data_IF_736272772400
#
_entry.id   IF_736272772400
#
_cell.length_a   1.000
_cell.length_b   1.000
_cell.length_c   1.000
_cell.angle_alpha   90.00
_cell.angle_beta   90.00
_cell.angle_gamma   90.00
#
_symmetry.space_group_name_H-M   'P 1'
#
loop_
_entity.id
_entity.type
_entity.pdbx_description
1 polymer ?
#
# COMPACT_ATOMS: atom_id res chain seq x y z
N UNK A 1 2.58 6.92 46.00
CA UNK A 1 4.20 6.33 45.81
C UNK A 1 2.87 5.95 43.93
N UNK A 2 3.19 6.61 43.11
CA UNK A 2 2.36 6.15 41.76
C UNK A 2 2.89 5.77 40.70
N UNK A 3 2.39 4.63 39.54
CA UNK A 3 2.89 4.11 38.51
C UNK A 3 2.83 5.40 37.47
N UNK A 4 3.41 4.74 36.40
CA UNK A 4 3.51 5.51 35.20
C UNK A 4 4.45 6.39 34.72
N UNK A 5 5.25 6.53 34.40
CA UNK A 5 6.14 7.29 33.33
C UNK A 5 7.38 5.84 32.52
N UNK A 6 6.97 5.10 32.18
CA UNK A 6 8.65 4.25 31.09
C UNK A 6 7.79 4.60 29.66
N UNK A 7 8.31 5.97 28.92
CA UNK A 7 8.32 6.05 27.37
C UNK A 7 8.95 4.88 27.03
N UNK A 8 7.73 3.93 26.39
CA UNK A 8 7.88 2.57 25.39
C UNK A 8 8.11 3.68 24.26
N UNK A 9 9.14 3.77 23.61
CA UNK A 9 9.89 4.20 22.45
C UNK A 9 9.43 3.06 21.97
N UNK A 10 8.55 2.89 21.27
CA UNK A 10 8.42 1.61 20.08
C UNK A 10 9.42 2.07 18.96
N UNK A 11 10.82 1.25 19.44
CA UNK A 11 11.42 1.07 18.09
C UNK A 11 11.40 0.08 17.39
N UNK A 12 11.32 1.31 16.28
CA UNK A 12 10.30 0.85 14.49
C UNK A 12 11.49 -0.56 14.27
N UNK A 13 11.13 -1.38 14.75
CA UNK A 13 11.53 -3.01 14.50
C UNK A 13 11.34 -3.03 12.76
N UNK A 14 12.17 -2.77 11.91
CA UNK A 14 12.36 -2.56 10.79
C UNK A 14 12.10 -4.60 10.61
N UNK A 15 10.61 -4.83 10.01
CA UNK A 15 10.12 -6.12 9.69
C UNK A 15 11.17 -6.91 8.93
N UNK A 16 11.27 -6.29 7.88
CA UNK A 16 12.17 -6.98 6.51
C UNK A 16 11.29 -7.34 5.83
N UNK A 17 10.09 -7.23 5.43
CA UNK A 17 9.06 -7.08 4.81
C UNK A 17 9.22 -6.66 3.54
N UNK A 18 9.88 -5.08 3.56
CA UNK A 18 9.72 -4.37 2.83
C UNK A 18 10.56 -5.03 1.14
N UNK A 19 11.64 -5.60 1.37
CA UNK A 19 12.32 -6.12 -0.02
C UNK A 19 11.88 -7.27 -0.67
N UNK A 20 10.85 -8.31 0.02
CA UNK A 20 10.01 -8.96 -0.67
C UNK A 20 9.01 -8.60 -1.59
N UNK A 21 8.13 -7.38 -0.64
CA UNK A 21 6.91 -6.95 -1.26
C UNK A 21 7.74 -6.07 -2.81
N UNK A 22 8.71 -5.23 -2.52
CA UNK A 22 9.10 -4.79 -3.72
C UNK A 22 9.87 -5.63 -5.05
N UNK A 23 9.99 -6.75 -4.27
CA UNK A 23 10.52 -8.08 -5.50
C UNK A 23 9.36 -8.62 -6.05
N UNK A 24 7.78 -8.30 -5.15
CA UNK A 24 6.44 -8.95 -5.38
C UNK A 24 6.09 -8.12 -6.86
N UNK A 25 6.43 -6.96 -6.06
CA UNK A 25 5.64 -5.91 -7.08
C UNK A 25 6.63 -5.89 -8.45
N UNK A 26 7.44 -6.02 -8.75
CA UNK A 26 8.40 -5.86 -9.77
C UNK A 26 8.15 -7.52 -10.67
N UNK A 27 7.79 -8.39 -9.72
CA UNK A 27 7.62 -9.95 -10.40
C UNK A 27 5.61 -9.45 -11.30
N UNK A 28 5.18 -9.24 -10.76
CA UNK A 28 3.43 -9.05 -11.08
C UNK A 28 4.09 -8.16 -11.99
N UNK A 29 4.54 -7.03 -12.01
CA UNK A 29 4.35 -6.12 -13.20
C UNK A 29 5.07 -6.52 -14.44
N UNK A 30 6.53 -7.22 -14.30
CA UNK A 30 6.72 -8.22 -15.37
C UNK A 30 6.00 -9.12 -16.13
N UNK A 31 5.04 -9.86 -15.53
CA UNK A 31 3.92 -10.99 -15.50
C UNK A 31 2.94 -10.04 -16.18
N UNK A 32 2.51 -8.52 -15.79
CA UNK A 32 1.38 -7.71 -16.42
C UNK A 32 2.23 -7.56 -17.91
N UNK A 33 3.33 -6.81 -17.80
CA UNK A 33 3.54 -6.61 -19.44
C UNK A 33 3.73 -7.19 -19.76
N UNK A 34 4.10 -8.76 -19.79
CA UNK A 34 4.62 -10.20 -20.56
C UNK A 34 3.11 -10.86 -21.08
N UNK A 35 2.12 -10.77 -20.55
CA UNK A 35 1.19 -11.98 -20.44
C UNK A 35 0.17 -11.07 -20.13
N UNK A 36 -0.57 -9.70 -19.58
CA UNK A 36 -1.54 -9.06 -19.44
C UNK A 36 -1.75 -9.64 -17.95
N UNK A 37 -1.02 -9.72 -17.44
CA UNK A 37 -1.81 -11.04 -15.94
C UNK A 37 -1.87 -9.75 -15.23
N UNK A 38 -2.95 -9.22 -14.54
CA UNK A 38 -3.02 -8.38 -13.07
C UNK A 38 -2.42 -8.76 -12.24
N UNK A 39 -2.06 -8.27 -11.52
CA UNK A 39 -2.01 -8.62 -10.16
C UNK A 39 -2.53 -7.74 -8.69
N UNK A 40 -2.47 -8.55 -8.14
CA UNK A 40 -2.74 -7.48 -6.29
C UNK A 40 -1.75 -8.35 -5.01
N UNK A 41 -1.50 -7.26 -4.60
CA UNK A 41 -0.84 -7.85 -3.06
C UNK A 41 -1.55 -6.66 -1.92
N UNK A 42 -1.91 -7.61 -0.89
CA UNK A 42 -2.15 -7.17 0.30
C UNK A 42 -1.38 -6.95 1.08
N UNK A 43 -1.01 -5.32 1.22
CA UNK A 43 -0.10 -4.58 2.40
C UNK A 43 -0.81 -4.58 3.57
N UNK A 44 -1.99 -5.14 3.78
CA UNK A 44 -2.85 -4.49 5.45
C UNK A 44 -2.62 -5.98 6.15
N UNK A 45 -2.38 -6.86 5.72
CA UNK A 45 -1.98 -8.31 6.33
C UNK A 45 -0.82 -8.48 6.56
N UNK A 46 0.22 -8.27 6.10
CA UNK A 46 1.54 -7.71 6.60
C UNK A 46 1.95 -6.74 7.92
N UNK A 47 2.94 -7.31 8.50
CA UNK A 47 2.90 -6.98 9.31
C UNK A 47 4.38 -5.85 8.77
N UNK A 48 3.92 -4.75 8.81
CA UNK A 48 5.38 -3.25 8.12
C UNK A 48 5.17 -2.51 9.85
N UNK A 49 6.26 -1.96 10.01
CA UNK A 49 6.50 -0.83 10.72
C UNK A 49 6.14 0.56 9.82
N UNK A 50 5.40 1.80 10.35
CA UNK A 50 5.19 3.01 10.04
C UNK A 50 6.08 3.51 9.31
N UNK A 51 7.49 3.11 9.53
CA UNK A 51 9.07 3.46 8.10
C UNK A 51 9.00 2.74 7.31
N UNK A 52 8.48 1.21 7.24
CA UNK A 52 8.58 0.42 6.11
C UNK A 52 7.74 0.89 4.99
N UNK A 53 5.98 1.50 5.65
CA UNK A 53 4.88 2.06 4.91
C UNK A 53 5.38 3.50 4.05
N UNK A 54 6.17 4.23 4.83
CA UNK A 54 7.04 5.24 4.42
C UNK A 54 8.02 4.84 3.34
N UNK A 55 8.89 4.16 3.43
CA UNK A 55 9.83 3.66 2.79
C UNK A 55 9.51 3.36 1.19
N UNK A 56 8.05 2.37 1.75
CA UNK A 56 7.94 1.60 0.22
C UNK A 56 6.68 3.15 -0.68
N UNK A 57 6.18 3.95 -0.08
CA UNK A 57 5.24 5.13 -0.67
C UNK A 57 6.46 5.96 -0.96
N UNK A 58 8.08 6.20 -0.91
CA UNK A 58 8.78 7.29 -1.46
C UNK A 58 9.30 6.17 -2.06
N UNK A 59 9.48 5.14 -2.17
CA UNK A 59 10.17 3.77 -3.29
C UNK A 59 9.14 3.85 -4.73
N UNK A 60 7.96 3.59 -4.46
CA UNK A 60 6.67 3.81 -5.32
C UNK A 60 6.59 5.22 -6.28
N UNK A 61 6.69 6.25 -5.12
CA UNK A 61 6.93 7.54 -5.51
C UNK A 61 5.45 7.80 -5.51
N UNK A 62 5.19 9.07 -6.57
CA UNK A 62 3.86 9.24 -7.05
C UNK A 62 3.52 9.52 -8.29
N UNK A 63 2.82 8.98 -9.05
CA UNK A 63 2.35 9.10 -10.56
C UNK A 63 1.56 10.04 -10.85
N UNK A 64 0.15 10.34 -11.92
CA UNK A 64 -0.52 11.11 -12.33
C UNK A 64 -1.53 11.28 -11.67
N UNK A 65 -2.16 10.11 -11.24
CA UNK A 65 -3.37 9.99 -11.15
C UNK A 65 -3.33 9.75 -9.00
N UNK A 66 -4.79 10.54 -8.83
CA UNK A 66 -4.95 10.42 -7.21
C UNK A 66 -6.49 10.67 -7.52
N UNK A 67 -7.21 9.06 -6.80
CA UNK A 67 -8.54 9.68 -6.84
C UNK A 67 -9.11 8.88 -5.54
N UNK A 68 -10.56 9.60 -5.10
CA UNK A 68 -10.84 9.04 -4.04
C UNK A 68 -12.25 8.93 -4.47
N UNK A 69 -12.90 7.63 -4.05
CA UNK A 69 -14.03 7.13 -4.37
C UNK A 69 -15.15 7.50 -3.22
N UNK A 70 -16.05 7.49 -3.31
CA UNK A 70 -16.86 7.70 -2.03
C UNK A 70 -17.90 6.83 -2.34
N UNK A 71 -17.46 5.58 -2.42
CA UNK A 71 -18.87 4.37 -2.78
C UNK A 71 -18.71 2.97 -1.83
N UNK A 72 -19.48 3.17 -1.05
CA UNK A 72 -19.55 1.72 0.29
C UNK A 72 -18.49 1.98 1.01
N UNK A 73 -17.95 3.66 1.47
CA UNK A 73 -16.90 3.74 1.96
C UNK A 73 -15.74 4.71 1.01
N UNK A 74 -15.36 5.34 2.05
CA UNK A 74 -13.91 5.76 0.94
C UNK A 74 -12.67 5.25 1.16
N UNK A 75 -12.82 5.35 -0.11
CA UNK A 75 -11.60 4.45 -0.83
C UNK A 75 -10.28 5.23 -2.11
N UNK A 76 -9.21 5.52 -1.47
CA UNK A 76 -8.07 6.55 -1.73
C UNK A 76 -7.57 5.63 -2.99
N UNK A 77 -7.03 5.84 -4.38
CA UNK A 77 -6.54 5.14 -5.22
C UNK A 77 -5.70 6.26 -6.13
N UNK A 78 -4.26 5.82 -6.17
CA UNK A 78 -2.95 6.97 -6.07
C UNK A 78 -2.36 5.62 -7.16
N UNK A 79 -1.86 6.35 -8.25
CA UNK A 79 -1.07 5.75 -9.18
C UNK A 79 0.38 5.74 -8.30
N UNK A 80 0.99 4.71 -8.77
CA UNK A 80 2.60 5.24 -8.61
C UNK A 80 3.53 5.98 -9.67
N UNK A 81 4.61 6.48 -9.35
CA UNK A 81 5.71 6.59 -9.96
C UNK A 81 6.00 5.36 -11.32
N UNK A 82 5.65 4.42 -10.76
CA UNK A 82 5.86 3.12 -11.98
C UNK A 82 4.46 3.16 -12.59
N UNK A 83 3.83 3.60 -13.92
CA UNK A 83 3.21 2.98 -14.50
C UNK A 83 2.28 1.62 -14.47
N UNK A 84 0.86 2.05 -14.39
CA UNK A 84 -0.03 0.49 -14.15
C UNK A 84 0.86 -0.27 -12.47
N UNK A 85 1.30 0.31 -11.77
CA UNK A 85 1.30 -0.17 -10.41
C UNK A 85 0.39 1.16 -9.84
N UNK A 86 -1.01 0.56 -9.03
CA UNK A 86 -1.32 1.34 -8.27
C UNK A 86 -1.80 1.00 -6.71
N UNK A 87 -1.85 2.17 -6.15
CA UNK A 87 -1.91 2.39 -4.09
C UNK A 87 -3.38 2.06 -4.00
N UNK A 88 -4.26 1.48 -3.36
CA UNK A 88 -5.82 1.32 -3.20
C UNK A 88 -5.57 1.30 -1.39
N UNK A 89 -6.08 2.52 -1.17
CA UNK A 89 -6.42 2.32 0.57
C UNK A 89 -8.11 2.24 1.07
N UNK A 90 -8.07 1.78 1.36
CA UNK A 90 -10.00 1.70 2.01
C UNK A 90 -9.81 1.93 3.25
N UNK A 91 -10.79 3.08 3.38
CA UNK A 91 -11.24 3.81 4.93
C UNK A 91 -12.47 2.94 5.36
N UNK A 92 -12.68 3.08 6.62
CA UNK A 92 -14.11 3.03 7.71
C UNK A 92 -14.29 4.67 7.68
N UNK A 93 -15.73 4.64 8.23
CA UNK A 93 -16.51 5.26 8.26
C UNK A 93 -15.95 6.85 9.21
N UNK A 94 -15.08 5.91 9.78
CA UNK A 94 -13.86 6.95 11.06
C UNK A 94 -12.80 7.36 10.56
N UNK A 95 -12.65 6.83 8.90
CA UNK A 95 -11.67 7.56 8.51
C UNK A 95 -10.06 6.73 8.64
N UNK A 96 -10.65 5.51 9.44
CA UNK A 96 -9.52 4.74 9.60
C UNK A 96 -9.02 3.98 8.37
N UNK A 97 -8.03 3.57 7.74
CA UNK A 97 -7.13 2.60 7.15
C UNK A 97 -7.67 1.32 7.08
N UNK A 98 -8.36 0.64 6.77
CA UNK A 98 -8.84 -0.73 7.11
C UNK A 98 -8.13 -1.79 5.89
N UNK A 99 -8.27 -1.10 5.03
CA UNK A 99 -6.99 -1.96 3.39
C UNK A 99 -6.14 -1.35 3.19
N UNK A 100 -5.30 -1.64 2.70
CA UNK A 100 -4.52 -1.35 2.21
C UNK A 100 -3.34 -2.15 0.82
N UNK A 101 -3.71 -1.72 -0.08
CA UNK A 101 -3.31 -2.90 -1.39
C UNK A 101 -2.88 -2.18 -2.31
N UNK A 102 -1.63 -3.37 -3.34
CA UNK A 102 -1.12 -2.51 -4.43
C UNK A 102 -1.74 -3.40 -5.61
N UNK A 103 -2.28 -2.71 -6.14
CA UNK A 103 -2.88 -3.34 -7.62
C UNK A 103 -1.71 -3.11 -9.22
N UNK A 104 -1.74 -3.99 -9.63
CA UNK A 104 -1.01 -4.23 -11.29
C UNK A 104 -2.05 -4.19 -12.45
N UNK A 105 -1.72 -2.81 -13.56
CA UNK A 105 -2.81 -3.27 -14.17
C UNK A 105 -3.07 -1.94 -14.48
N UNK A 106 -3.71 -1.68 -16.02
CA UNK A 106 -3.82 -0.21 -16.54
C UNK A 106 -4.75 0.41 -15.62
N UNK A 107 -5.30 -0.05 -14.81
CA UNK A 107 -6.86 0.54 -14.04
C UNK A 107 -6.85 -0.17 -13.00
N UNK A 108 -7.20 0.21 -11.93
CA UNK A 108 -7.48 -0.49 -10.76
C UNK A 108 -8.98 -1.23 -10.84
N UNK A 109 -9.17 -2.55 -9.93
CA UNK A 109 -10.60 -3.16 -10.32
C UNK A 109 -11.77 -2.32 -10.07
N UNK A 110 -11.71 -1.76 -8.96
CA UNK A 110 -13.02 -0.87 -8.71
C UNK A 110 -13.26 0.14 -9.52
N UNK A 111 -12.38 0.38 -10.90
CA UNK A 111 -12.74 1.51 -11.95
C UNK A 111 -13.03 0.98 -13.04
N UNK A 112 -13.58 -0.45 -12.46
CA UNK A 112 -13.78 -1.48 -14.21
C UNK A 112 -15.08 -1.48 -13.96
#
# INVERSE_FOLDING_TARGET
MSLNDIPVRAASVVTGNLRPILHEIRHALSEFITHGTHGMIDLHSLPFSPQEYTELDEFLGEGEIDLTLNVLGKTRLRESGYAGVWRVEHFDDNDKRIGYFIEIGHVPEILR
#
